data_IF_172478625009
#
_entry.id   IF_172478625009
#
_cell.length_a   1.000
_cell.length_b   1.000
_cell.length_c   1.000
_cell.angle_alpha   90.00
_cell.angle_beta   90.00
_cell.angle_gamma   90.00
#
_symmetry.space_group_name_H-M   'P 1'
#
loop_
_entity.id
_entity.type
_entity.pdbx_description
1 polymer ?
#
# COMPACT_ATOMS: atom_id res chain seq x y z
N UNK A 1 -24.09 12.73 -9.29
CA UNK A 1 -22.79 12.73 -9.83
C UNK A 1 -21.63 13.33 -9.48
N UNK A 2 -21.81 14.39 -9.26
CA UNK A 2 -20.69 15.73 -9.14
C UNK A 2 -19.82 14.98 -7.56
N UNK A 3 -20.88 14.84 -6.88
CA UNK A 3 -20.05 15.06 -4.95
C UNK A 3 -19.56 13.33 -5.13
N UNK A 4 -19.65 12.39 -6.17
CA UNK A 4 -19.31 11.39 -5.89
C UNK A 4 -17.77 11.15 -6.47
N UNK A 5 -17.56 11.89 -7.51
CA UNK A 5 -16.69 12.42 -7.98
C UNK A 5 -15.37 12.62 -7.48
N UNK A 6 -15.67 14.14 -6.53
CA UNK A 6 -15.33 14.77 -5.50
C UNK A 6 -14.90 13.86 -4.81
N UNK A 7 -15.55 12.89 -3.90
CA UNK A 7 -15.10 12.05 -3.11
C UNK A 7 -13.88 11.45 -3.59
N UNK A 8 -14.11 10.13 -4.53
CA UNK A 8 -13.12 9.52 -5.38
C UNK A 8 -11.60 10.08 -5.48
N UNK A 9 -11.74 11.64 -5.89
CA UNK A 9 -10.66 12.69 -6.25
C UNK A 9 -10.02 12.50 -5.21
N UNK A 10 -10.15 13.06 -3.77
CA UNK A 10 -10.31 13.23 -2.17
C UNK A 10 -9.67 11.96 -2.12
N UNK A 11 -9.77 10.80 -2.21
CA UNK A 11 -9.40 9.92 -2.08
C UNK A 11 -8.17 9.44 -2.85
N UNK A 12 -8.09 9.24 -4.42
CA UNK A 12 -7.22 8.83 -4.69
C UNK A 12 -5.76 10.19 -4.71
N UNK A 13 -6.07 11.33 -4.36
CA UNK A 13 -5.27 12.47 -4.08
C UNK A 13 -4.65 11.88 -2.62
N UNK A 14 -5.34 11.50 -1.22
CA UNK A 14 -4.69 10.84 0.51
C UNK A 14 -4.13 9.71 -0.21
N UNK A 15 -4.32 8.84 -0.54
CA UNK A 15 -3.82 7.24 -0.70
C UNK A 15 -3.22 7.58 -2.09
N UNK A 16 -2.44 8.45 -2.86
CA UNK A 16 -1.84 8.34 -3.87
C UNK A 16 -0.69 9.06 -3.13
N UNK A 17 -0.25 10.21 -2.44
CA UNK A 17 0.55 10.86 -1.64
C UNK A 17 0.95 9.92 -0.45
N UNK A 18 0.04 9.32 0.21
CA UNK A 18 0.39 8.14 1.35
C UNK A 18 1.08 7.19 0.73
N UNK A 19 0.93 6.38 -0.27
CA UNK A 19 2.08 5.09 -0.66
C UNK A 19 3.11 6.13 -1.85
N UNK A 20 2.85 6.76 -2.55
CA UNK A 20 3.89 7.42 -2.82
C UNK A 20 5.16 8.28 -1.81
N UNK A 21 4.72 8.52 -0.74
CA UNK A 21 5.82 9.23 0.42
C UNK A 21 6.53 7.79 1.13
N UNK A 22 5.38 6.82 1.51
CA UNK A 22 5.86 5.72 2.20
C UNK A 22 6.65 5.24 1.48
N UNK A 23 6.09 4.79 0.11
CA UNK A 23 6.92 4.10 -0.83
C UNK A 23 8.79 4.56 -1.28
N UNK A 24 8.89 5.94 -1.31
CA UNK A 24 9.51 6.61 -1.80
C UNK A 24 11.31 6.64 -0.69
N UNK A 25 10.27 6.85 0.67
CA UNK A 25 11.35 6.80 1.87
C UNK A 25 11.72 5.26 2.12
N UNK A 26 10.76 4.53 1.96
CA UNK A 26 10.93 2.84 1.76
C UNK A 26 12.23 2.23 0.88
N UNK A 27 12.09 3.17 -0.13
CA UNK A 27 12.82 2.27 -1.08
C UNK A 27 14.45 3.16 -1.04
N UNK A 28 14.34 4.60 -0.76
CA UNK A 28 15.62 5.00 0.11
C UNK A 28 16.14 5.02 0.61
N UNK A 29 15.46 4.27 1.98
CA UNK A 29 16.16 3.39 3.10
C UNK A 29 16.53 2.10 2.54
N UNK A 30 15.83 1.25 1.94
CA UNK A 30 16.43 0.08 1.16
C UNK A 30 17.58 0.01 0.48
N UNK A 31 17.90 1.21 -0.37
CA UNK A 31 19.16 1.60 -0.93
C UNK A 31 20.27 2.23 -0.70
N UNK A 32 20.32 2.02 1.18
CA UNK A 32 21.22 3.20 1.53
C UNK A 32 21.52 4.13 1.52
N UNK A 33 20.62 4.77 0.91
CA UNK A 33 20.21 6.12 0.62
C UNK A 33 19.83 7.55 2.05
N UNK A 34 19.34 6.66 2.75
CA UNK A 34 18.89 7.35 4.09
C UNK A 34 19.18 7.05 5.29
N UNK A 35 19.70 7.73 6.01
CA UNK A 35 20.32 7.15 7.55
C UNK A 35 19.72 5.75 8.12
N UNK A 36 20.03 5.25 8.48
CA UNK A 36 18.85 3.81 9.49
C UNK A 36 18.14 4.35 10.72
N UNK A 37 18.77 4.92 11.26
CA UNK A 37 17.93 6.16 12.52
C UNK A 37 17.03 6.81 11.41
N UNK A 38 16.76 7.47 10.46
CA UNK A 38 16.12 8.52 9.85
C UNK A 38 14.62 7.37 10.04
N UNK A 39 13.84 8.12 10.55
CA UNK A 39 12.31 7.01 11.05
C UNK A 39 12.45 6.02 11.93
N UNK A 40 11.89 5.58 12.65
CA UNK A 40 11.66 4.14 12.98
C UNK A 40 11.84 3.06 12.12
N UNK A 41 12.81 2.31 12.81
CA UNK A 41 13.19 1.10 11.51
C UNK A 41 11.70 -0.12 11.61
N UNK A 42 10.86 0.36 12.45
CA UNK A 42 9.93 -0.77 12.82
C UNK A 42 8.56 0.14 12.47
N UNK A 43 8.60 1.52 11.70
CA UNK A 43 7.62 1.75 11.31
C UNK A 43 8.07 1.83 9.80
N UNK A 44 8.95 1.78 9.55
CA UNK A 44 9.18 1.55 7.67
C UNK A 44 10.62 1.20 7.67
N UNK A 45 10.70 -0.12 7.28
CA UNK A 45 11.70 -1.40 7.23
C UNK A 45 12.42 -0.94 6.28
N UNK A 46 13.72 -1.06 6.11
CA UNK A 46 14.48 -0.98 4.85
C UNK A 46 14.23 -1.93 3.64
N UNK A 47 13.50 -1.38 2.20
CA UNK A 47 13.08 -2.10 1.44
C UNK A 47 13.18 -1.95 0.01
N UNK A 48 14.14 -2.05 -0.86
CA UNK A 48 14.36 -0.96 -1.94
C UNK A 48 13.27 -1.85 -2.86
N UNK A 49 12.95 -3.06 -3.33
CA UNK A 49 11.47 -3.59 -4.00
C UNK A 49 9.93 -3.67 -3.67
N UNK A 50 10.00 -3.32 -2.80
CA UNK A 50 8.43 -3.19 -1.76
C UNK A 50 7.98 -1.46 -1.95
N UNK A 51 9.16 -0.87 -1.10
CA UNK A 51 9.26 0.79 -1.41
C UNK A 51 8.91 1.11 -3.03
N UNK A 52 9.95 0.72 -4.17
CA UNK A 52 9.08 0.71 -5.51
C UNK A 52 7.87 0.46 -5.65
N UNK A 53 7.33 -0.80 -5.17
CA UNK A 53 5.91 -0.75 -5.43
C UNK A 53 4.82 0.27 -4.99
N UNK A 54 5.33 0.11 -3.21
CA UNK A 54 4.13 1.25 -3.01
C UNK A 54 4.35 2.39 -3.80
N UNK A 55 5.96 3.09 -4.45
CA UNK A 55 5.59 4.52 -5.29
C UNK A 55 5.20 4.34 -6.07
N UNK A 56 5.03 3.28 -7.03
CA UNK A 56 4.49 2.97 -8.23
C UNK A 56 2.62 2.89 -7.97
N UNK A 57 1.92 2.36 -6.99
CA UNK A 57 0.56 2.38 -6.48
C UNK A 57 0.35 3.81 -6.61
N UNK A 58 0.86 4.38 -5.46
CA UNK A 58 1.31 5.69 -5.00
C UNK A 58 0.70 6.40 -6.64
N UNK A 59 1.42 6.28 -7.54
CA UNK A 59 1.49 6.52 -8.99
C UNK A 59 0.05 6.71 -9.63
N UNK A 60 -0.23 5.78 -9.49
CA UNK A 60 -1.78 4.77 -9.82
C UNK A 60 -2.67 5.84 -9.54
N UNK A 61 -2.91 5.97 -8.31
CA UNK A 61 -4.12 6.38 -7.09
C UNK A 61 -3.51 8.33 -7.74
N UNK A 62 -2.54 9.02 -7.78
CA UNK A 62 -2.06 10.42 -8.32
C UNK A 62 -2.69 10.49 -10.01
N UNK A 63 -2.23 9.49 -10.75
CA UNK A 63 -3.13 9.83 -12.16
C UNK A 63 -4.24 9.37 -11.71
N UNK A 64 -5.57 8.83 -11.26
CA UNK A 64 -6.52 9.18 -10.94
C UNK A 64 -6.85 10.15 -10.56
N UNK A 65 -6.25 11.02 -9.87
CA UNK A 65 -7.27 12.09 -9.41
C UNK A 65 -6.53 13.19 -10.38
N UNK A 66 -5.56 13.02 -11.54
CA UNK A 66 -5.17 13.81 -12.22
C UNK A 66 -6.47 13.62 -13.66
N UNK A 67 -7.17 12.39 -13.82
CA UNK A 67 -8.09 12.00 -14.70
C UNK A 67 -9.41 12.67 -13.77
N UNK A 68 -9.81 12.30 -12.23
CA UNK A 68 -10.60 12.78 -12.02
C UNK A 68 -10.70 14.80 -12.45
N UNK A 69 -9.44 15.20 -12.17
CA UNK A 69 -9.36 16.95 -12.26
C UNK A 69 -10.03 17.09 -14.13
N UNK A 70 -9.50 16.33 -14.76
CA UNK A 70 -9.87 16.77 -16.21
C UNK A 70 -11.50 16.36 -16.78
N UNK A 71 -12.38 15.66 -15.82
CA UNK A 71 -13.80 15.31 -15.65
C UNK A 71 -13.33 13.99 -16.47
N UNK A 72 -12.55 13.01 -16.34
CA UNK A 72 -12.29 11.86 -17.38
C UNK A 72 -13.38 10.92 -16.79
N UNK A 73 -14.12 10.04 -17.18
CA UNK A 73 -14.44 8.81 -16.53
C UNK A 73 -13.20 7.48 -16.49
N UNK A 74 -12.16 7.67 -16.84
CA UNK A 74 -10.90 7.04 -16.53
C UNK A 74 -10.16 6.79 -15.37
N UNK A 75 -10.82 8.04 -14.28
CA UNK A 75 -9.87 8.40 -13.31
C UNK A 75 -10.46 7.36 -11.94
N UNK A 76 -11.74 6.69 -12.16
CA UNK A 76 -13.05 5.38 -11.21
C UNK A 76 -11.66 4.25 -12.02
N UNK A 77 -11.33 3.93 -13.41
CA UNK A 77 -10.63 2.77 -13.59
C UNK A 77 -9.44 2.78 -12.67
N UNK A 78 -8.93 3.81 -12.75
CA UNK A 78 -7.36 3.95 -12.20
C UNK A 78 -7.69 4.17 -9.91
N UNK A 79 -8.55 4.25 -10.09
CA UNK A 79 -9.05 4.62 -8.26
C UNK A 79 -9.31 2.68 -8.01
N UNK A 80 -10.03 1.98 -8.80
CA UNK A 80 -10.38 0.65 -8.85
C UNK A 80 -8.69 -0.03 -9.11
N UNK A 81 -7.90 0.29 -9.81
CA UNK A 81 -6.80 -0.45 -10.19
C UNK A 81 -5.63 -0.29 -8.80
N UNK A 82 -5.41 1.06 -8.39
CA UNK A 82 -4.95 1.22 -7.36
C UNK A 82 -5.71 0.70 -6.04
N UNK A 83 -6.99 0.57 -6.10
CA UNK A 83 -7.70 -0.26 -5.03
C UNK A 83 -7.18 -1.94 -5.00
N UNK A 84 -6.58 -2.42 -5.92
CA UNK A 84 -6.66 -3.77 -6.28
C UNK A 84 -5.00 -4.07 -5.95
N UNK A 85 -4.13 -3.30 -6.51
CA UNK A 85 -2.88 -2.90 -6.22
C UNK A 85 -2.44 -3.31 -4.89
N UNK A 86 -3.27 -2.27 -4.11
CA UNK A 86 -2.80 -2.07 -2.58
C UNK A 86 -3.60 -3.08 -1.80
N UNK A 87 -4.44 -3.82 -2.76
CA UNK A 87 -4.85 -5.37 -1.80
C UNK A 87 -3.96 -6.41 -1.77
N UNK A 88 -4.03 -6.85 -3.26
CA UNK A 88 -2.26 -7.80 -3.92
C UNK A 88 -0.93 -7.99 -3.23
N UNK A 89 -0.53 -6.54 -3.22
CA UNK A 89 0.31 -5.99 -2.33
C UNK A 89 0.32 -6.55 -0.32
N UNK A 90 -0.97 -6.33 -0.03
CA UNK A 90 -1.16 -6.19 1.17
C UNK A 90 -1.52 -8.01 1.62
N UNK A 91 -1.99 -8.67 0.69
CA UNK A 91 -1.78 -10.08 0.86
C UNK A 91 -0.93 -10.74 0.68
N UNK A 92 0.36 -10.24 -0.23
CA UNK A 92 1.59 -11.03 -0.46
C UNK A 92 2.08 -11.12 0.80
N UNK A 93 2.44 -9.78 1.46
CA UNK A 93 2.83 -9.10 2.47
C UNK A 93 2.38 -9.90 4.05
N UNK A 94 0.80 -10.35 3.79
CA UNK A 94 0.44 -10.78 4.73
C UNK A 94 0.59 -12.30 5.13
N UNK A 95 0.72 -12.63 3.62
CA UNK A 95 1.25 -14.13 3.68
C UNK A 95 3.40 -14.05 4.04
N UNK A 96 3.88 -13.59 3.68
CA UNK A 96 5.30 -13.51 4.63
C UNK A 96 5.34 -13.11 5.47
N UNK A 97 4.47 -12.14 6.22
CA UNK A 97 4.40 -11.97 7.70
C UNK A 97 3.48 -13.37 8.72
N UNK A 98 2.36 -14.09 8.09
CA UNK A 98 2.18 -15.24 8.64
C UNK A 98 3.42 -16.58 8.08
N UNK A 99 3.80 -16.68 6.91
CA UNK A 99 5.27 -17.76 6.86
C UNK A 99 6.57 -17.21 8.31
N UNK A 100 6.68 -16.23 8.25
CA UNK A 100 7.72 -15.59 9.06
C UNK A 100 7.45 -16.26 10.97
N UNK A 101 6.35 -15.64 11.10
CA UNK A 101 5.63 -16.16 12.23
C UNK A 101 5.57 -17.28 12.93
N UNK A 102 5.06 -18.38 11.64
CA UNK A 102 4.72 -19.80 11.69
C UNK A 102 6.70 -20.09 11.72
N UNK A 103 7.71 -20.04 11.07
CA UNK A 103 9.16 -20.22 11.22
C UNK A 103 9.13 -19.85 12.88
N UNK A 104 9.08 -18.72 13.52
CA UNK A 104 9.79 -18.44 14.65
C UNK A 104 9.09 -19.06 15.43
N UNK A 105 7.75 -19.28 15.50
CA UNK A 105 6.89 -20.18 16.57
C UNK A 105 6.25 -21.20 16.50
N UNK A 106 6.41 -21.87 15.69
CA UNK A 106 5.26 -23.04 15.38
C UNK A 106 6.67 -24.08 14.29
N UNK A 107 7.40 -23.81 13.77
CA UNK A 107 8.17 -24.77 13.43
C UNK A 107 9.81 -24.19 14.26
N UNK A 108 10.41 -23.14 14.68
CA UNK A 108 10.92 -23.16 15.85
C UNK A 108 12.66 -23.26 14.54
N UNK A 109 12.19 -22.53 13.33
CA UNK A 109 13.29 -22.77 12.38
C UNK A 109 14.82 -22.23 12.64
N UNK A 110 15.82 -22.11 12.42
CA UNK A 110 17.10 -21.44 12.86
C UNK A 110 17.07 -20.27 11.74
N UNK A 111 17.59 -19.57 12.59
CA UNK A 111 17.51 -18.08 12.26
C UNK A 111 16.57 -17.40 12.39
N UNK A 112 15.61 -17.60 13.00
CA UNK A 112 14.66 -16.87 13.36
C UNK A 112 14.35 -16.31 14.96
N UNK A 113 15.13 -16.86 15.36
CA UNK A 113 15.57 -16.70 16.87
C UNK A 113 15.00 -15.21 17.71
N UNK A 114 15.68 -14.53 16.89
CA UNK A 114 15.71 -12.52 17.78
C UNK A 114 14.42 -12.22 16.47
N UNK A 115 13.30 -12.69 15.46
CA UNK A 115 12.86 -12.44 14.73
C UNK A 115 11.62 -11.75 16.17
N UNK A 116 10.76 -10.41 15.44
CA UNK A 116 9.65 -10.23 16.21
C UNK A 116 8.65 -9.62 15.43
N UNK A 117 7.44 -9.53 15.63
CA UNK A 117 6.32 -9.08 14.29
C UNK A 117 6.49 -7.78 14.01
N UNK A 118 7.06 -6.77 14.36
CA UNK A 118 7.14 -5.63 14.41
C UNK A 118 8.51 -5.61 13.17
N UNK A 119 9.44 -6.52 12.86
CA UNK A 119 10.16 -6.26 11.67
C UNK A 119 9.73 -6.21 10.35
N UNK A 120 8.39 -7.42 10.27
CA UNK A 120 7.53 -7.94 9.39
C UNK A 120 6.31 -6.41 8.81
N UNK A 121 6.33 -5.94 9.88
CA UNK A 121 5.15 -4.96 9.85
C UNK A 121 4.99 -4.20 8.85
N UNK A 122 4.98 -4.21 7.81
CA UNK A 122 5.87 -3.03 6.29
C UNK A 122 4.32 -2.27 5.69
N UNK A 123 4.80 -1.40 5.06
CA UNK A 123 3.55 -0.14 4.52
C UNK A 123 2.65 -0.64 3.90
N UNK A 124 3.16 -1.76 3.04
CA UNK A 124 2.34 -2.67 1.73
C UNK A 124 1.06 -3.07 3.07
N UNK A 125 1.39 -4.43 4.17
CA UNK A 125 0.71 -4.60 4.95
C UNK A 125 -0.66 -3.83 5.22
N UNK A 126 -0.41 -3.20 6.35
CA UNK A 126 -0.94 -2.46 6.49
C UNK A 126 -2.05 -1.01 5.95
N UNK A 127 -1.51 -0.63 4.54
CA UNK A 127 -2.27 0.66 3.94
C UNK A 127 -3.01 -0.68 2.80
N UNK A 128 -2.58 -1.53 2.92
CA UNK A 128 -3.64 -2.63 2.02
C UNK A 128 -4.67 -3.36 2.58
N UNK A 129 -4.63 -3.48 4.27
CA UNK A 129 -5.87 -3.65 5.06
C UNK A 129 -6.76 -2.74 4.84
N UNK A 130 -6.21 -1.52 4.81
CA UNK A 130 -6.85 -0.20 4.79
C UNK A 130 -7.36 -0.17 3.79
N UNK A 131 -7.19 -0.58 2.45
CA UNK A 131 -7.82 -0.71 1.09
C UNK A 131 -8.53 -1.58 1.29
N UNK A 132 -8.72 -2.51 1.84
CA UNK A 132 -9.85 -3.59 2.02
C UNK A 132 -11.03 -3.23 2.53
N UNK A 133 -11.12 -2.17 3.89
CA UNK A 133 -11.57 -1.80 4.65
C UNK A 133 -12.54 -0.44 3.12
N UNK A 134 -11.79 0.16 2.57
CA UNK A 134 -12.19 1.11 1.77
C UNK A 134 -13.32 0.43 0.50
N UNK A 135 -12.40 -0.79 0.08
CA UNK A 135 -13.52 -1.47 -0.77
C UNK A 135 -14.39 -2.41 -0.32
N UNK A 136 -14.77 -2.36 0.66
CA UNK A 136 -15.92 -3.14 1.14
C UNK A 136 -16.79 -1.77 1.51
N UNK A 137 -16.83 -0.86 2.29
CA UNK A 137 -17.37 0.02 1.57
C UNK A 137 -18.23 0.90 0.37
N UNK A 138 -17.16 0.85 -0.44
CA UNK A 138 -17.49 1.47 -1.78
C UNK A 138 -17.90 0.35 -2.74
N UNK A 139 -18.13 -0.98 -2.11
CA UNK A 139 -18.06 -1.63 -3.68
C UNK A 139 -19.49 -1.33 -4.16
N UNK A 140 -20.25 -0.95 -3.78
CA UNK A 140 -21.64 -0.41 -4.35
C UNK A 140 -21.10 0.58 -5.68
N UNK A 141 -20.14 1.48 -5.55
CA UNK A 141 -19.69 2.52 -6.07
C UNK A 141 -18.91 1.67 -7.44
N UNK A 142 -18.11 0.31 -7.51
CA UNK A 142 -17.43 0.19 -8.73
C UNK A 142 -18.02 -0.99 -9.05
N UNK A 143 -19.44 -1.14 -9.00
CA UNK A 143 -20.12 -2.43 -9.97
C UNK A 143 -20.46 -1.53 -10.93
N UNK A 144 -20.34 -2.09 -11.85
CA UNK A 144 -20.98 -1.40 -13.27
C UNK A 144 -22.75 -1.64 -13.54
N UNK A 145 -22.90 -0.59 -13.35
CA UNK A 145 -24.64 -0.77 -13.63
C UNK A 145 -25.18 -2.07 -14.78
N UNK A 146 -25.78 -3.15 -14.15
CA UNK A 146 -25.89 -4.00 -15.02
C UNK A 146 -27.44 -3.27 -15.71
#
# INVERSE_FOLDING_TARGET
MENKNKNLTYFTLLWGVMYMILGLLQALKGAKLLPDDFLSVNLLPPELAGGLVLALVGAVYLYGTLEFSKGSFEGRAYAYVGIVLSILFGIIYFLTFAADLSNAWVLFAEGFEQWTPLVDFKPALYLGLLSVVVYAGWKKEFRLQD
#
